data_IF_525845026751
#
_entry.id   IF_525845026751
#
_cell.length_a   1.000
_cell.length_b   1.000
_cell.length_c   1.000
_cell.angle_alpha   90.00
_cell.angle_beta   90.00
_cell.angle_gamma   90.00
#
_symmetry.space_group_name_H-M   'P 1'
#
loop_
_entity.id
_entity.type
_entity.pdbx_description
1 polymer ?
#
# COMPACT_ATOMS: atom_id res chain seq x y z
N UNK A 1 1.62 -8.24 -13.01
CA UNK A 1 0.64 -7.58 -13.00
C UNK A 1 0.77 -6.58 -14.36
N UNK A 2 -0.04 -6.60 -15.18
CA UNK A 2 -0.46 -6.49 -16.69
C UNK A 2 -1.26 -4.98 -16.92
N UNK A 3 -2.12 -4.93 -15.39
CA UNK A 3 -3.32 -3.65 -15.73
C UNK A 3 -2.76 -2.74 -14.43
N UNK A 4 -2.51 -3.07 -13.70
CA UNK A 4 -1.95 -2.52 -12.05
C UNK A 4 -1.41 -0.92 -12.87
N UNK A 5 -0.09 -0.65 -13.96
CA UNK A 5 0.24 0.29 -13.97
C UNK A 5 -0.70 1.08 -14.92
N UNK A 6 -1.44 0.78 -15.99
CA UNK A 6 -2.55 1.60 -16.16
C UNK A 6 -3.62 2.55 -15.03
N UNK A 7 -3.34 2.66 -14.32
CA UNK A 7 -4.25 3.39 -12.67
C UNK A 7 -3.34 4.37 -12.40
N UNK A 8 -4.16 4.88 -11.92
CA UNK A 8 -3.55 6.48 -11.13
C UNK A 8 -3.37 6.41 -9.77
N UNK A 9 -4.26 5.44 -8.81
CA UNK A 9 -5.05 5.21 -7.96
C UNK A 9 -4.97 4.05 -7.25
N UNK A 10 -4.00 3.37 -6.55
CA UNK A 10 -5.33 2.05 -6.46
C UNK A 10 -5.82 2.55 -4.80
N UNK A 11 -7.22 1.93 -4.32
CA UNK A 11 -8.03 1.87 -3.38
C UNK A 11 -8.41 0.65 -2.63
N UNK A 12 -8.13 0.79 -1.22
CA UNK A 12 -8.28 -0.59 -1.00
C UNK A 12 -9.24 -0.22 0.32
N UNK A 13 -10.45 0.06 0.29
CA UNK A 13 -11.08 0.58 1.59
C UNK A 13 -11.84 -0.58 2.32
N UNK A 14 -10.55 -1.75 2.52
CA UNK A 14 -12.04 -2.69 2.86
C UNK A 14 -12.10 -2.97 4.68
N UNK A 15 -13.32 -3.87 5.35
CA UNK A 15 -13.64 -3.73 6.21
C UNK A 15 -13.01 -4.51 6.83
N UNK A 16 -12.28 -5.32 6.92
CA UNK A 16 -11.60 -6.55 7.48
C UNK A 16 -10.63 -7.35 6.15
N UNK A 17 -9.28 -7.35 6.95
CA UNK A 17 -8.37 -7.82 6.02
C UNK A 17 -7.46 -8.37 6.30
N UNK A 18 -6.39 -9.35 5.82
CA UNK A 18 -5.88 -10.25 6.34
C UNK A 18 -4.34 -9.26 6.42
N UNK A 19 -3.14 -9.70 5.68
CA UNK A 19 -2.33 -8.76 5.07
C UNK A 19 -2.15 -8.08 4.05
N UNK A 20 -2.61 -8.14 2.94
CA UNK A 20 -2.83 -6.92 2.16
C UNK A 20 -2.34 -7.61 0.64
N UNK A 21 -2.24 -8.77 0.50
CA UNK A 21 -1.24 -8.86 -1.11
C UNK A 21 -1.45 -8.16 -2.26
N UNK A 22 -2.62 -7.53 -2.43
CA UNK A 22 -3.14 -6.84 -3.16
C UNK A 22 -2.79 -5.50 -3.59
N UNK A 23 -2.39 -5.14 -2.29
CA UNK A 23 -1.79 -3.52 -1.56
C UNK A 23 -0.08 -3.90 -2.01
N UNK A 24 0.16 -5.15 -1.51
CA UNK A 24 1.81 -5.23 -2.08
C UNK A 24 1.94 -5.37 -3.37
N UNK A 25 0.94 -5.92 -4.32
CA UNK A 25 1.13 -5.70 -5.45
C UNK A 25 0.92 -4.35 -6.17
N UNK A 26 0.19 -3.08 -6.18
CA UNK A 26 -0.30 -1.77 -6.03
C UNK A 26 1.51 -1.24 -5.83
N UNK A 27 1.87 -1.47 -4.49
CA UNK A 27 3.15 -0.75 -3.77
C UNK A 27 3.90 -1.54 -5.17
N UNK A 28 4.72 -3.01 -5.72
CA UNK A 28 5.31 -3.24 -6.61
C UNK A 28 4.89 -2.05 -7.78
N UNK A 29 3.69 -2.36 -8.16
CA UNK A 29 3.66 -1.26 -9.42
C UNK A 29 3.53 0.08 -9.21
N UNK A 30 4.27 0.57 -8.25
CA UNK A 30 3.82 1.90 -7.78
C UNK A 30 2.97 2.99 -7.82
N UNK A 31 2.14 2.29 -7.03
CA UNK A 31 1.03 3.34 -7.56
C UNK A 31 1.00 3.90 -6.33
N UNK A 32 0.32 5.02 -6.07
CA UNK A 32 -0.16 5.81 -5.02
C UNK A 32 -1.57 5.15 -4.66
N UNK A 33 -1.50 5.23 -3.07
CA UNK A 33 -2.78 3.70 -2.09
C UNK A 33 -3.35 4.88 -1.30
N UNK A 34 -4.46 4.59 -1.19
CA UNK A 34 -5.46 4.76 -0.53
C UNK A 34 -5.93 3.27 0.27
N UNK A 35 -5.84 3.48 1.61
CA UNK A 35 -6.14 2.22 2.16
C UNK A 35 -6.62 2.23 3.54
N UNK A 36 -8.07 1.47 4.02
CA UNK A 36 -8.53 0.95 5.37
C UNK A 36 -7.44 1.19 6.42
N UNK A 37 -7.32 1.31 7.45
CA UNK A 37 -6.63 1.10 8.69
C UNK A 37 -7.03 0.27 9.64
N UNK A 38 -6.99 -1.23 8.73
CA UNK A 38 -7.92 -2.33 9.09
C UNK A 38 -6.52 -3.54 8.88
N UNK A 39 -6.71 -4.53 9.64
CA UNK A 39 -5.72 -5.75 9.38
C UNK A 39 -4.34 -5.35 9.24
N UNK A 40 -3.32 -6.31 8.41
CA UNK A 40 -1.95 -5.63 8.34
C UNK A 40 -2.05 -4.62 7.19
N UNK A 41 -2.79 -4.09 6.91
CA UNK A 41 -2.87 -2.89 6.29
C UNK A 41 -1.82 -1.65 6.51
N UNK A 42 -1.74 -1.30 7.75
CA UNK A 42 -0.28 -0.33 8.59
C UNK A 42 0.45 -1.25 8.37
N UNK A 43 0.81 -2.45 8.48
CA UNK A 43 2.23 -2.84 8.20
C UNK A 43 2.69 -2.59 6.61
N UNK A 44 1.86 -2.27 5.67
CA UNK A 44 2.33 -2.13 4.31
C UNK A 44 2.27 -0.94 4.02
N UNK A 45 1.28 0.25 4.50
CA UNK A 45 1.45 1.84 4.38
C UNK A 45 1.74 2.41 5.34
N UNK A 46 2.38 3.17 5.55
CA UNK A 46 2.65 4.61 6.43
C UNK A 46 2.13 5.96 6.13
N UNK A 47 1.30 6.58 6.81
CA UNK A 47 0.42 7.08 6.67
C UNK A 47 1.07 8.25 6.48
N UNK A 48 0.58 9.03 5.02
CA UNK A 48 1.06 10.51 4.13
C UNK A 48 2.36 10.31 4.22
N UNK A 49 3.17 9.06 4.12
CA UNK A 49 4.71 8.79 3.25
C UNK A 49 4.48 7.97 1.83
N UNK A 50 4.16 6.66 2.46
CA UNK A 50 3.88 6.22 1.42
C UNK A 50 2.55 5.57 0.46
N UNK A 51 1.02 6.54 1.51
CA UNK A 51 0.23 6.52 1.36
C UNK A 51 -1.05 6.92 2.27
N UNK A 52 -2.17 6.60 1.77
CA UNK A 52 -2.88 7.27 3.09
C UNK A 52 -3.35 6.08 3.68
N UNK A 53 -3.81 6.43 5.03
CA UNK A 53 -4.62 5.07 5.65
C UNK A 53 -5.59 6.10 6.19
N UNK A 54 -7.00 5.61 5.72
CA UNK A 54 -8.23 6.02 6.13
C UNK A 54 -9.36 4.93 7.28
N UNK A 55 -9.99 5.73 8.06
CA UNK A 55 -10.73 4.66 9.24
C UNK A 55 -11.74 4.43 8.01
N UNK A 56 -12.20 2.82 8.40
CA UNK A 56 -12.81 2.56 7.46
C UNK A 56 -14.28 2.66 8.10
N UNK A 57 -15.27 2.80 6.99
CA UNK A 57 -16.63 3.37 7.20
C UNK A 57 -17.23 4.77 6.98
N UNK A 58 -15.60 5.58 6.93
CA UNK A 58 -15.97 6.60 6.50
C UNK A 58 -15.66 7.08 4.60
N UNK A 59 -16.46 7.02 4.04
CA UNK A 59 -16.92 7.51 2.67
C UNK A 59 -16.43 8.93 2.37
N UNK A 60 -16.19 10.14 3.43
CA UNK A 60 -16.30 10.81 2.64
C UNK A 60 -14.98 11.30 2.98
N UNK A 61 -13.58 10.79 3.80
CA UNK A 61 -12.03 10.61 4.18
C UNK A 61 -12.01 9.79 2.71
N UNK A 62 -12.36 8.59 2.30
CA UNK A 62 -11.85 8.30 1.52
C UNK A 62 -11.98 8.87 0.24
N UNK A 63 -13.29 9.37 -0.29
CA UNK A 63 -13.30 10.39 -1.66
C UNK A 63 -12.27 11.08 -1.17
N UNK A 64 -11.92 12.35 -0.01
CA UNK A 64 -10.91 13.41 -0.03
C UNK A 64 -9.42 12.87 -0.33
N UNK A 65 -9.21 11.71 0.49
CA UNK A 65 -7.94 11.19 -0.20
C UNK A 65 -7.45 11.07 -1.28
N UNK A 66 -8.31 10.14 -2.14
CA UNK A 66 -8.69 10.00 -3.28
C UNK A 66 -8.75 10.82 -4.20
N UNK A 67 -9.41 12.04 -4.32
CA UNK A 67 -9.06 13.93 -4.74
C UNK A 67 -7.79 13.97 -4.47
N UNK A 68 -7.43 14.11 -3.11
CA UNK A 68 -6.29 14.93 -3.12
C UNK A 68 -4.97 14.23 -3.63
N UNK A 69 -4.90 12.93 -4.12
CA UNK A 69 -3.85 12.41 -5.29
C UNK A 69 -4.07 12.78 -6.38
N UNK A 70 -5.41 12.78 -6.91
CA UNK A 70 -5.75 12.84 -8.20
C UNK A 70 -5.66 14.16 -8.55
N UNK A 71 -5.26 15.27 -7.51
CA UNK A 71 -5.58 16.66 -7.95
C UNK A 71 -4.30 17.15 -7.53
N UNK A 72 -3.10 16.28 -6.90
CA UNK A 72 -1.56 16.76 -6.46
C UNK A 72 -0.55 15.71 -7.38
N UNK A 73 0.07 16.18 -8.82
CA UNK A 73 0.71 15.08 -9.07
C UNK A 73 2.08 14.74 -8.02
N UNK A 74 3.03 16.27 -7.83
CA UNK A 74 3.96 16.07 -6.81
C UNK A 74 3.79 15.11 -5.58
N UNK A 75 2.51 14.96 -5.14
CA UNK A 75 2.13 13.76 -3.94
C UNK A 75 2.03 12.50 -4.37
N UNK A 76 1.19 12.68 -5.26
CA UNK A 76 1.44 10.99 -6.42
C UNK A 76 2.50 10.39 -6.57
N UNK A 77 3.97 11.19 -7.41
CA UNK A 77 4.57 10.69 -7.59
C UNK A 77 5.91 10.51 -6.25
N UNK A 78 6.00 11.37 -5.41
CA UNK A 78 6.43 10.73 -4.13
C UNK A 78 5.89 9.83 -3.48
N UNK A 79 4.50 9.51 -3.52
CA UNK A 79 4.32 8.12 -2.99
C UNK A 79 4.50 7.22 -3.85
N UNK A 80 4.47 7.22 -5.32
CA UNK A 80 4.53 6.42 -6.21
C UNK A 80 6.15 5.93 -5.82
N UNK A 81 7.12 6.91 -5.51
CA UNK A 81 8.57 6.55 -5.43
C UNK A 81 8.43 5.81 -4.40
N UNK A 82 8.12 6.25 -3.12
CA UNK A 82 7.90 5.68 -1.90
C UNK A 82 7.24 4.04 -1.86
N UNK A 83 6.26 3.79 -2.44
CA UNK A 83 5.92 2.19 -2.75
C UNK A 83 7.20 1.98 -3.41
N UNK A 84 7.37 1.96 -4.28
CA UNK A 84 8.58 1.05 -4.68
C UNK A 84 9.86 0.75 -4.08
N UNK A 85 10.46 1.60 -2.61
CA UNK A 85 10.97 1.56 -1.80
C UNK A 85 10.64 0.37 -0.64
N UNK A 86 9.33 0.43 -0.11
CA UNK A 86 8.85 0.16 0.75
C UNK A 86 8.37 -1.65 0.37
N UNK A 87 8.02 -2.05 -0.94
CA UNK A 87 8.29 -3.57 -1.39
C UNK A 87 9.26 -4.03 -1.79
N UNK A 88 10.37 -3.33 -1.34
CA UNK A 88 11.72 -3.89 -1.14
C UNK A 88 12.00 -4.57 0.02
N UNK A 89 11.01 -4.02 1.43
CA UNK A 89 11.47 -4.69 2.59
C UNK A 89 10.49 -6.02 2.52
N UNK A 90 9.80 -6.67 1.36
CA UNK A 90 8.63 -7.57 1.25
C UNK A 90 9.34 -8.77 0.23
N UNK A 91 10.23 -8.98 0.08
CA UNK A 91 11.10 -10.05 -0.89
C UNK A 91 10.78 -11.36 -0.41
N UNK A 92 10.67 -12.26 -1.10
CA UNK A 92 10.55 -13.75 -1.19
C UNK A 92 11.58 -14.28 -0.36
N UNK A 93 12.80 -13.76 -0.81
CA UNK A 93 14.42 -14.23 -0.44
C UNK A 93 14.36 -13.63 1.17
N UNK A 94 13.78 -12.89 1.64
CA UNK A 94 13.96 -12.03 3.00
C UNK A 94 13.29 -12.93 3.79
N UNK A 95 11.75 -13.43 3.33
CA UNK A 95 11.19 -14.12 3.64
C UNK A 95 11.30 -15.21 4.48
N UNK A 96 11.88 -16.16 2.86
CA UNK A 96 12.32 -17.72 3.33
C UNK A 96 14.06 -17.71 4.74
N UNK A 97 14.86 -16.64 3.98
CA UNK A 97 15.39 -16.26 4.98
C UNK A 97 15.04 -15.94 6.72
N UNK A 98 14.63 -15.27 7.03
CA UNK A 98 14.24 -15.02 7.92
C UNK A 98 13.17 -15.94 8.76
N UNK A 99 12.19 -17.30 7.94
CA UNK A 99 11.72 -18.16 8.47
C UNK A 99 12.76 -19.10 8.66
N UNK A 100 13.44 -19.70 7.90
CA UNK A 100 14.85 -20.58 8.63
C UNK A 100 15.63 -20.64 9.39
N UNK A 101 15.62 -19.17 9.88
CA UNK A 101 16.63 -18.78 11.31
C UNK A 101 15.63 -19.23 12.60
N UNK A 102 14.23 -19.03 12.25
CA UNK A 102 13.54 -19.44 13.50
C UNK A 102 13.27 -20.76 13.56
N UNK A 103 13.48 -21.86 12.41
CA UNK A 103 13.62 -22.77 12.63
C UNK A 103 14.79 -23.88 13.08
N UNK A 104 15.74 -23.35 12.31
CA UNK A 104 17.17 -23.27 12.50
C UNK A 104 17.71 -23.07 14.06
N UNK A 105 17.35 -21.80 14.67
CA UNK A 105 17.50 -21.75 15.91
C UNK A 105 17.02 -22.91 16.92
#
# INVERSE_FOLDING_TARGET
>A
MRYLPAFQVYVQPSLKEGFGYSVLEALAAGLPIVASYVGGLPELIKNEENGFLVLPRNPDMLAKKIMELLQNPALAAKFSQAAKQKIQEFSLDKMVKETEKIYLN
#
